data_IF_960501128443
#
_entry.id   IF_960501128443
#
_cell.length_a   1.000
_cell.length_b   1.000
_cell.length_c   1.000
_cell.angle_alpha   90.00
_cell.angle_beta   90.00
_cell.angle_gamma   90.00
#
_symmetry.space_group_name_H-M   'P 1'
#
loop_
_entity.id
_entity.type
_entity.pdbx_description
1 polymer ?
#
# COMPACT_ATOMS: atom_id res chain seq x y z
N UNK A 1 -6.06 -15.78 5.21
CA UNK A 1 -5.13 -15.34 3.78
C UNK A 1 -6.66 -14.92 2.57
N UNK A 2 -6.44 -14.39 2.19
CA UNK A 2 -7.77 -13.80 1.64
C UNK A 2 -7.57 -14.63 -0.57
N UNK A 3 -9.12 -14.82 -0.39
CA UNK A 3 -9.18 -15.68 -1.98
C UNK A 3 -8.46 -14.26 -2.85
N UNK A 4 -8.05 -13.16 -3.42
CA UNK A 4 -8.10 -12.30 -4.18
C UNK A 4 -7.05 -11.84 -3.89
N UNK A 5 -6.15 -11.98 -2.89
CA UNK A 5 -5.00 -10.78 -2.70
C UNK A 5 -4.66 -10.64 -3.78
N UNK A 6 -4.12 -9.23 -4.48
CA UNK A 6 -3.05 -9.36 -5.30
C UNK A 6 -1.80 -9.53 -5.25
N UNK A 7 -0.84 -10.09 -6.44
CA UNK A 7 0.29 -10.11 -5.92
C UNK A 7 1.33 -8.21 -5.34
N UNK A 8 1.65 -8.37 -4.76
CA UNK A 8 2.88 -6.59 -4.45
C UNK A 8 3.47 -6.71 -5.57
N UNK A 9 4.34 -7.59 -6.03
CA UNK A 9 5.18 -8.09 -7.13
C UNK A 9 4.93 -7.18 -8.29
N UNK A 10 3.53 -7.49 -8.59
CA UNK A 10 3.45 -7.33 -9.79
C UNK A 10 2.27 -5.50 -9.82
N UNK A 11 2.22 -5.34 -8.58
CA UNK A 11 1.83 -3.68 -8.21
C UNK A 11 3.28 -2.43 -8.29
N UNK A 12 4.13 -3.12 -7.94
CA UNK A 12 5.50 -2.13 -7.99
C UNK A 12 5.50 -1.57 -9.13
N UNK A 13 5.52 -2.10 -10.27
CA UNK A 13 5.69 -1.45 -11.63
C UNK A 13 4.52 -0.44 -12.18
N UNK A 14 3.64 -0.40 -11.59
CA UNK A 14 2.09 0.10 -11.80
C UNK A 14 2.36 1.95 -11.09
N UNK A 15 2.94 1.06 -9.58
CA UNK A 15 3.01 2.11 -8.98
C UNK A 15 4.20 3.30 -8.96
N UNK A 16 5.14 2.46 -9.37
CA UNK A 16 6.44 3.11 -10.10
C UNK A 16 6.36 3.97 -11.11
N UNK A 17 5.70 3.39 -12.06
CA UNK A 17 5.31 4.53 -13.54
C UNK A 17 4.41 5.09 -13.74
N UNK A 18 3.26 4.94 -12.74
CA UNK A 18 2.33 6.45 -12.77
C UNK A 18 1.94 6.95 -10.92
N UNK A 19 2.90 7.06 -10.29
CA UNK A 19 2.75 7.37 -9.11
C UNK A 19 4.63 8.32 -9.15
N UNK A 20 4.51 9.91 -9.02
CA UNK A 20 5.77 10.49 -8.97
C UNK A 20 6.56 9.72 -7.58
N UNK A 21 7.81 10.13 -7.20
CA UNK A 21 8.54 10.35 -6.29
C UNK A 21 7.87 10.79 -5.06
N UNK A 22 7.62 10.31 -4.21
CA UNK A 22 7.21 11.06 -3.08
C UNK A 22 5.68 11.54 -3.42
N UNK A 23 5.18 11.08 -4.28
CA UNK A 23 3.39 11.26 -4.65
C UNK A 23 3.13 10.76 -3.78
N UNK A 24 1.46 10.32 -3.44
CA UNK A 24 0.49 9.96 -2.87
C UNK A 24 -0.31 8.79 -3.95
N UNK A 25 -0.20 7.83 -2.97
CA UNK A 25 -1.50 6.56 -3.93
C UNK A 25 -2.53 6.51 -3.22
N UNK A 26 -3.69 6.61 -3.61
CA UNK A 26 -4.55 6.11 -2.95
C UNK A 26 -5.34 4.87 -3.95
N UNK A 27 -5.93 4.01 -2.63
CA UNK A 27 -6.81 2.97 -3.01
C UNK A 27 -8.15 3.03 -2.09
N UNK A 28 -9.67 3.37 -2.41
CA UNK A 28 -10.52 3.50 -2.14
C UNK A 28 -11.10 1.95 -1.74
N UNK A 29 -11.00 0.40 -2.22
CA UNK A 29 -11.17 -0.52 -2.52
C UNK A 29 -9.74 -1.28 -1.69
N UNK A 30 -8.93 -0.87 -0.89
CA UNK A 30 -7.37 -1.18 -0.38
C UNK A 30 -7.66 -2.70 0.31
N UNK A 31 -8.55 -3.51 0.23
CA UNK A 31 -9.00 -5.14 0.87
C UNK A 31 -7.63 -5.82 1.89
N UNK A 32 -6.89 -6.50 1.37
CA UNK A 32 -5.33 -6.49 2.42
C UNK A 32 -4.59 -5.58 1.86
N UNK A 33 -4.52 -4.13 1.28
CA UNK A 33 -3.44 -3.25 1.25
C UNK A 33 -2.71 -3.31 0.11
N UNK A 34 -2.85 -4.52 -0.62
CA UNK A 34 -1.43 -5.04 -1.90
C UNK A 34 -0.63 -3.49 -2.32
N UNK A 35 -2.05 -2.67 -3.03
CA UNK A 35 -1.42 -1.69 -3.57
C UNK A 35 -0.55 -0.42 -2.57
N UNK A 36 -1.06 -0.41 -1.42
CA UNK A 36 -0.60 0.50 -0.22
C UNK A 36 1.01 -0.30 -0.45
N UNK A 37 1.04 -1.34 0.30
CA UNK A 37 2.31 -1.60 0.57
C UNK A 37 3.12 -1.59 -0.47
N UNK A 38 3.06 -1.91 -1.91
CA UNK A 38 3.96 -1.72 -3.39
C UNK A 38 4.28 0.37 -3.24
N UNK A 39 2.94 0.97 -2.64
CA UNK A 39 3.73 2.60 -2.64
C UNK A 39 4.69 2.68 -1.72
N UNK A 40 4.55 1.73 -0.55
CA UNK A 40 5.35 2.08 0.70
C UNK A 40 6.71 1.58 0.66
N UNK A 41 6.99 0.27 -0.20
CA UNK A 41 7.97 -0.02 -0.80
C UNK A 41 8.69 0.79 -1.71
N UNK A 42 7.91 1.72 -2.60
CA UNK A 42 8.55 2.56 -3.24
C UNK A 42 8.49 4.04 -2.73
N UNK A 43 8.64 3.78 -1.18
CA UNK A 43 8.70 5.24 -0.30
C UNK A 43 7.65 6.65 -0.95
N UNK A 44 6.51 5.57 -1.58
CA UNK A 44 5.46 6.52 -2.04
C UNK A 44 4.20 6.90 -0.77
N UNK A 45 3.88 8.02 -0.77
CA UNK A 45 3.01 8.56 0.04
C UNK A 45 1.89 7.52 0.52
N UNK A 46 0.69 6.83 0.75
CA UNK A 46 -0.20 6.11 0.25
C UNK A 46 -1.49 6.38 1.38
N UNK A 47 -3.00 6.57 1.13
CA UNK A 47 -4.07 6.39 1.57
C UNK A 47 -4.80 5.42 1.13
N UNK A 48 -5.08 4.38 2.32
CA UNK A 48 -6.52 3.30 1.69
C UNK A 48 -7.53 3.30 2.64
N UNK A 49 -8.68 2.90 1.85
CA UNK A 49 -10.31 2.58 2.64
C UNK A 49 -10.77 1.02 2.19
N UNK A 50 -11.18 0.73 3.56
CA UNK A 50 -11.56 -0.86 3.51
C UNK A 50 -13.11 -0.73 4.87
N UNK A 51 -14.30 -1.29 3.81
CA UNK A 51 -15.21 -1.29 4.47
C UNK A 51 -14.80 -2.52 5.55
N UNK A 52 -14.57 -3.81 5.04
CA UNK A 52 -14.68 -4.78 5.84
C UNK A 52 -13.20 -4.64 6.74
N UNK A 53 -13.94 -4.53 8.04
CA UNK A 53 -12.55 -4.99 9.53
C UNK A 53 -11.58 -5.38 9.39
N UNK A 54 -12.41 -6.83 9.04
CA UNK A 54 -11.03 -7.69 8.62
C UNK A 54 -9.88 -7.96 7.59
N UNK A 55 -10.30 -7.53 6.66
CA UNK A 55 -9.48 -7.06 5.78
C UNK A 55 -8.86 -5.68 5.96
N UNK A 56 -9.43 -4.88 6.62
CA UNK A 56 -9.00 -3.14 7.05
C UNK A 56 -7.75 -4.03 8.18
N UNK A 57 -8.19 -4.70 8.80
CA UNK A 57 -7.15 -5.58 9.90
C UNK A 57 -5.79 -5.65 9.26
N UNK A 58 -6.29 -6.60 8.31
CA UNK A 58 -4.68 -7.27 7.55
C UNK A 58 -4.18 -6.28 6.58
N UNK A 59 -4.83 -5.18 6.01
CA UNK A 59 -3.84 -4.28 5.36
C UNK A 59 -3.04 -3.49 6.61
N UNK A 60 -3.62 -3.01 8.02
CA UNK A 60 -2.93 -2.46 8.95
C UNK A 60 -1.73 -3.34 9.39
N UNK A 61 -1.96 -4.70 9.26
CA UNK A 61 -0.75 -5.32 10.09
C UNK A 61 0.04 -5.63 9.00
N UNK A 62 0.01 -5.75 7.76
CA UNK A 62 0.51 -5.26 6.65
C UNK A 62 1.81 -4.33 6.19
N UNK A 63 1.14 -3.15 6.82
CA UNK A 63 1.38 -1.61 6.83
C UNK A 63 2.35 -1.42 7.83
N UNK A 64 2.15 -1.97 8.86
CA UNK A 64 2.85 -2.00 10.29
C UNK A 64 4.17 -1.74 10.49
N UNK A 65 4.81 -2.55 9.41
CA UNK A 65 6.20 -2.12 9.65
C UNK A 65 6.68 -1.13 8.70
N UNK A 66 7.16 0.13 9.75
CA UNK A 66 7.93 1.32 8.96
C UNK A 66 9.57 0.79 8.85
N UNK A 67 9.70 0.49 7.67
CA UNK A 67 10.82 0.67 6.72
C UNK A 67 11.45 2.13 6.64
N UNK A 68 12.12 2.56 7.11
CA UNK A 68 12.65 3.91 6.96
C UNK A 68 11.81 5.27 6.99
N UNK A 69 11.56 5.65 7.85
CA UNK A 69 11.07 7.10 8.29
C UNK A 69 11.56 7.87 7.08
N UNK A 70 11.42 9.00 6.03
CA UNK A 70 11.68 9.69 5.36
C UNK A 70 12.31 10.69 6.23
N UNK A 71 13.59 10.64 6.07
CA UNK A 71 14.80 11.98 6.78
C UNK A 71 13.95 13.31 6.08
N UNK A 72 13.21 13.71 7.65
CA UNK A 72 12.92 15.23 6.53
C UNK A 72 13.56 16.07 5.95
N UNK A 73 13.05 16.31 5.21
CA UNK A 73 13.86 17.14 3.99
C UNK A 73 13.90 18.96 4.96
#
# INVERSE_FOLDING_TARGET
>A
MHPTQKSVAALLPLVETFCPVGGLVLDPFAGSGSSLVAAQHLGRDWLGMELDPDHAATATRRLAWHGTARAAA
#
